data_IF_244260538229
#
_entry.id   IF_244260538229
#
_cell.length_a   1.000
_cell.length_b   1.000
_cell.length_c   1.000
_cell.angle_alpha   90.00
_cell.angle_beta   90.00
_cell.angle_gamma   90.00
#
_symmetry.space_group_name_H-M   'P 1'
#
loop_
_entity.id
_entity.type
_entity.pdbx_description
1 polymer ?
#
# COMPACT_ATOMS: atom_id res chain seq x y z
N UNK A 1 -44.13 -63.11 19.23
CA UNK A 1 -43.91 -61.87 18.24
C UNK A 1 -43.24 -60.93 18.47
N UNK A 2 -42.30 -60.52 17.50
CA UNK A 2 -41.66 -59.13 17.18
C UNK A 2 -42.34 -58.04 17.06
N UNK A 3 -42.27 -57.14 18.41
CA UNK A 3 -42.82 -55.80 18.12
C UNK A 3 -41.19 -54.40 18.08
N UNK A 4 -41.03 -53.79 17.37
CA UNK A 4 -40.34 -52.79 16.22
C UNK A 4 -40.59 -51.76 16.89
N UNK A 5 -39.82 -51.22 17.86
CA UNK A 5 -40.13 -49.94 18.38
C UNK A 5 -40.17 -48.73 17.47
N UNK A 6 -41.12 -48.06 17.36
CA UNK A 6 -40.94 -46.62 16.86
C UNK A 6 -40.31 -45.80 17.45
N UNK A 7 -39.51 -45.37 16.12
CA UNK A 7 -38.67 -44.64 16.64
C UNK A 7 -39.08 -42.97 17.10
N UNK A 8 -38.50 -42.77 17.94
CA UNK A 8 -38.54 -41.53 19.05
C UNK A 8 -38.98 -40.10 17.98
N UNK A 9 -39.73 -40.39 17.83
CA UNK A 9 -39.82 -38.80 17.07
C UNK A 9 -40.10 -37.66 18.70
N UNK A 10 -39.48 -36.61 18.17
CA UNK A 10 -39.14 -35.37 19.27
C UNK A 10 -38.49 -35.74 20.55
N UNK A 11 -37.18 -35.51 20.24
CA UNK A 11 -36.26 -34.93 21.36
C UNK A 11 -34.96 -34.03 20.71
N UNK A 12 -35.73 -33.12 20.29
CA UNK A 12 -34.81 -31.60 19.31
C UNK A 12 -34.26 -30.98 20.70
N UNK A 13 -33.14 -31.19 21.35
CA UNK A 13 -32.61 -30.67 22.43
C UNK A 13 -32.24 -28.83 22.51
N UNK A 14 -33.16 -28.44 22.96
CA UNK A 14 -33.16 -27.37 22.85
C UNK A 14 -32.21 -25.93 23.14
N UNK A 15 -31.34 -26.86 23.81
CA UNK A 15 -29.77 -26.13 24.30
C UNK A 15 -29.02 -26.35 23.48
N UNK A 16 -28.83 -27.05 22.47
CA UNK A 16 -27.93 -27.63 21.08
C UNK A 16 -28.36 -26.40 20.34
N UNK A 17 -29.46 -25.65 20.18
CA UNK A 17 -29.95 -24.14 19.02
C UNK A 17 -28.67 -23.26 19.11
N UNK A 18 -28.44 -23.25 20.92
CA UNK A 18 -27.64 -22.14 21.28
C UNK A 18 -26.48 -22.06 21.40
N UNK A 19 -25.66 -23.20 21.22
CA UNK A 19 -24.32 -23.32 20.98
C UNK A 19 -23.93 -23.17 18.93
N UNK A 20 -24.98 -23.24 18.75
CA UNK A 20 -25.18 -22.97 16.80
C UNK A 20 -25.10 -21.62 16.89
N UNK A 21 -26.11 -20.69 17.53
CA UNK A 21 -25.77 -19.14 17.42
C UNK A 21 -24.60 -18.54 17.77
N UNK A 22 -23.58 -18.87 19.03
CA UNK A 22 -22.28 -18.66 19.31
C UNK A 22 -21.37 -18.63 18.41
N UNK A 23 -21.49 -20.28 17.84
CA UNK A 23 -20.49 -20.42 16.30
C UNK A 23 -20.65 -19.58 15.31
N UNK A 24 -22.05 -18.73 14.88
CA UNK A 24 -22.21 -17.77 13.93
C UNK A 24 -21.49 -16.05 14.36
N UNK A 25 -21.04 -16.15 15.57
CA UNK A 25 -20.56 -14.84 15.79
C UNK A 25 -19.15 -14.80 15.86
N UNK A 26 -18.35 -16.20 16.01
CA UNK A 26 -17.26 -15.82 16.09
C UNK A 26 -16.24 -15.60 14.40
N UNK A 27 -16.99 -15.30 13.48
CA UNK A 27 -16.77 -15.57 11.54
C UNK A 27 -16.69 -13.67 11.36
N UNK A 28 -17.03 -12.87 11.99
CA UNK A 28 -16.23 -11.62 11.79
C UNK A 28 -15.03 -11.74 11.37
N UNK A 29 -14.25 -11.89 10.30
CA UNK A 29 -13.28 -11.41 9.96
C UNK A 29 -13.07 -9.67 10.61
N UNK A 30 -12.20 -10.16 11.51
CA UNK A 30 -11.70 -8.86 12.00
C UNK A 30 -11.08 -7.71 10.42
N UNK A 31 -11.53 -6.79 10.04
CA UNK A 31 -11.13 -5.60 9.64
C UNK A 31 -9.84 -5.08 9.50
N UNK A 32 -8.76 -5.59 8.97
CA UNK A 32 -7.42 -5.09 9.07
C UNK A 32 -7.32 -3.67 8.05
N UNK A 33 -6.89 -2.52 8.55
CA UNK A 33 -7.05 -1.50 8.43
C UNK A 33 -5.40 -1.76 6.80
N UNK A 34 -6.05 -1.63 5.85
CA UNK A 34 -5.00 -1.13 5.15
C UNK A 34 -4.70 0.03 4.29
N UNK A 35 -3.41 -0.16 3.90
CA UNK A 35 -3.11 1.33 3.16
C UNK A 35 -2.88 1.31 1.58
N UNK A 36 -3.82 2.25 1.19
CA UNK A 36 -4.08 2.13 -0.62
C UNK A 36 -3.23 3.53 -0.92
N UNK A 37 -2.27 3.27 -1.76
CA UNK A 37 -1.43 4.21 -2.22
C UNK A 37 -2.75 4.79 -3.36
N UNK A 38 -3.63 6.29 -3.67
CA UNK A 38 -4.29 6.76 -4.57
C UNK A 38 -3.43 6.59 -6.00
N UNK A 39 -4.90 6.19 -7.12
CA UNK A 39 -4.37 6.04 -8.71
C UNK A 39 -4.00 7.83 -9.25
N UNK A 40 -4.51 8.51 -8.56
CA UNK A 40 -4.03 10.07 -8.62
C UNK A 40 -3.18 10.20 -8.17
N UNK A 41 -2.10 9.78 -7.09
CA UNK A 41 -1.01 9.91 -6.36
C UNK A 41 0.64 9.29 -7.33
N UNK A 42 -0.37 8.12 -7.67
CA UNK A 42 0.45 6.83 -8.60
C UNK A 42 0.95 7.72 -10.41
N UNK A 43 -0.07 8.43 -10.90
CA UNK A 43 0.01 8.65 -11.88
C UNK A 43 0.80 10.42 -12.03
N UNK A 44 0.28 11.03 -10.91
CA UNK A 44 1.27 12.32 -10.19
C UNK A 44 2.71 12.12 -9.95
N UNK A 45 2.91 10.57 -9.52
CA UNK A 45 4.42 10.22 -9.61
C UNK A 45 5.28 10.05 -11.52
N UNK A 46 4.74 9.13 -11.91
CA UNK A 46 4.93 8.78 -13.18
C UNK A 46 4.89 9.77 -14.28
N UNK A 47 4.15 11.01 -14.27
CA UNK A 47 4.11 12.28 -14.95
C UNK A 47 5.01 13.65 -14.29
N UNK A 48 6.07 12.70 -13.34
CA UNK A 48 6.72 13.78 -12.45
C UNK A 48 8.38 13.10 -13.57
N UNK A 49 8.04 13.50 -14.77
CA UNK A 49 9.29 13.22 -15.69
C UNK A 49 10.89 12.87 -15.02
N UNK A 50 10.70 11.73 -14.06
CA UNK A 50 11.93 11.14 -13.82
C UNK A 50 12.42 10.50 -15.03
N UNK A 51 12.44 10.06 -15.55
CA UNK A 51 13.04 9.12 -16.88
C UNK A 51 12.80 9.67 -18.29
N UNK A 52 13.40 11.13 -18.43
CA UNK A 52 13.18 11.69 -19.63
C UNK A 52 14.90 10.91 -20.42
N UNK A 53 15.14 10.15 -21.27
CA UNK A 53 16.15 10.08 -21.94
C UNK A 53 17.50 11.24 -21.87
N UNK A 54 16.76 12.69 -22.21
CA UNK A 54 17.90 13.87 -21.87
C UNK A 54 18.62 13.72 -20.32
N UNK A 55 17.64 13.34 -19.06
CA UNK A 55 18.31 13.56 -18.33
C UNK A 55 18.81 12.27 -18.02
N UNK A 56 19.46 11.20 -18.55
CA UNK A 56 20.29 10.38 -18.08
C UNK A 56 21.66 10.58 -19.02
N UNK A 57 21.69 11.20 -20.18
CA UNK A 57 22.88 12.09 -20.67
C UNK A 57 23.26 13.03 -20.31
N UNK A 58 22.36 13.87 -19.59
CA UNK A 58 22.72 14.98 -18.88
C UNK A 58 23.66 14.52 -17.30
N UNK A 59 23.04 13.35 -16.67
CA UNK A 59 23.77 12.80 -15.59
C UNK A 59 25.10 11.94 -16.30
N UNK A 60 25.57 11.73 -17.08
CA UNK A 60 26.61 10.83 -17.43
C UNK A 60 27.60 12.02 -18.03
N UNK A 61 27.10 12.99 -18.76
CA UNK A 61 28.02 14.04 -18.87
C UNK A 61 28.48 14.84 -17.37
N UNK A 62 27.54 14.96 -16.71
CA UNK A 62 27.91 15.38 -15.43
C UNK A 62 28.75 14.47 -14.55
N UNK A 63 28.60 13.30 -14.27
CA UNK A 63 29.56 12.37 -13.97
C UNK A 63 30.78 12.80 -14.63
N UNK A 64 31.39 12.44 -15.78
CA UNK A 64 32.72 12.62 -16.86
C UNK A 64 33.14 14.44 -16.15
N UNK A 65 32.10 15.07 -16.25
CA UNK A 65 33.54 16.28 -15.94
C UNK A 65 33.74 16.54 -14.04
N UNK A 66 32.51 15.39 -12.98
CA UNK A 66 33.03 15.46 -12.07
C UNK A 66 34.41 14.56 -12.20
N UNK A 67 34.77 13.20 -12.69
CA UNK A 67 35.94 12.76 -12.63
C UNK A 67 36.72 13.08 -13.62
N UNK A 68 36.71 14.36 -14.44
CA UNK A 68 37.95 15.16 -15.32
C UNK A 68 38.20 15.94 -14.24
N UNK A 69 37.29 16.33 -13.07
CA UNK A 69 37.64 17.68 -11.95
C UNK A 69 37.12 18.89 -12.60
N UNK A 70 36.98 19.31 -13.61
CA UNK A 70 36.52 19.90 -14.27
C UNK A 70 35.31 20.47 -14.30
N UNK A 71 34.40 20.18 -13.23
CA UNK A 71 33.42 20.55 -12.75
C UNK A 71 33.26 21.72 -11.99
N UNK A 72 32.56 22.84 -12.29
CA UNK A 72 32.22 24.01 -11.24
C UNK A 72 31.31 24.28 -11.19
N UNK A 73 30.52 24.50 -9.52
CA UNK A 73 29.41 24.95 -9.32
C UNK A 73 29.49 26.47 -9.07
N UNK A 74 29.15 27.86 -9.63
CA UNK A 74 28.78 28.71 -9.66
C UNK A 74 27.76 28.68 -8.51
N UNK A 75 28.59 29.87 -7.35
CA UNK A 75 27.80 30.19 -6.28
C UNK A 75 26.56 30.97 -6.23
N UNK A 76 26.14 31.72 -7.27
CA UNK A 76 25.06 32.43 -7.19
C UNK A 76 23.69 31.15 -7.89
N UNK A 77 24.00 30.25 -8.74
CA UNK A 77 23.21 29.30 -8.79
C UNK A 77 22.75 28.42 -7.60
N UNK A 78 23.52 28.29 -6.73
CA UNK A 78 23.77 27.25 -5.48
C UNK A 78 22.40 28.55 -4.97
N UNK A 79 22.61 29.26 -4.29
CA UNK A 79 21.90 30.66 -3.82
C UNK A 79 20.65 30.66 -4.71
N UNK A 80 20.55 30.61 -5.93
CA UNK A 80 18.95 30.78 -6.49
C UNK A 80 18.23 29.19 -6.44
N UNK A 81 18.50 28.38 -6.26
CA UNK A 81 18.41 27.12 -5.78
C UNK A 81 17.34 26.77 -4.41
N UNK A 82 18.32 27.64 -3.99
CA UNK A 82 18.32 27.52 -2.12
C UNK A 82 17.23 28.65 -1.76
N UNK A 83 16.69 29.56 -2.29
CA UNK A 83 16.52 31.02 -2.68
C UNK A 83 14.50 30.40 -2.14
N UNK A 84 13.70 29.27 -2.63
CA UNK A 84 12.32 28.96 -2.81
C UNK A 84 12.27 28.55 -1.52
N UNK A 85 13.36 27.66 -0.78
CA UNK A 85 13.35 26.94 0.71
C UNK A 85 13.59 28.29 1.76
N UNK A 86 14.00 29.04 1.28
CA UNK A 86 14.28 30.18 2.43
C UNK A 86 13.03 31.39 2.77
N UNK A 87 12.85 31.11 1.52
CA UNK A 87 11.52 32.46 2.07
C UNK A 87 10.44 31.66 2.12
N UNK A 88 9.68 32.18 3.79
CA UNK A 88 8.65 32.12 4.54
C UNK A 88 7.33 33.05 3.30
#
# INVERSE_FOLDING_TARGET
MKINQTHRINAVNPYQKQSDLQAGAASRKRKTDEVQISAEAHEMLSSNRVNNADRSQLIDNLKQSVRSGTYHVESGKIAEKLLPYLKN
#
